data_IF_290743898289
#
_entry.id   IF_290743898289
#
_cell.length_a   1.000
_cell.length_b   1.000
_cell.length_c   1.000
_cell.angle_alpha   90.00
_cell.angle_beta   90.00
_cell.angle_gamma   90.00
#
_symmetry.space_group_name_H-M   'P 1'
#
loop_
_entity.id
_entity.type
_entity.pdbx_description
1 polymer ?
#
# COMPACT_ATOMS: atom_id res chain seq x y z
N UNK A 1 -2.95 -30.56 26.68
CA UNK A 1 -3.86 -31.15 25.66
C UNK A 1 -5.30 -30.65 25.41
N UNK A 2 -5.15 -29.82 24.82
CA UNK A 2 -6.87 -29.06 24.74
C UNK A 2 -7.14 -28.20 23.37
N UNK A 3 -6.92 -28.36 22.30
CA UNK A 3 -7.20 -28.11 20.67
C UNK A 3 -8.05 -28.80 20.16
N UNK A 4 -8.34 -29.70 20.54
CA UNK A 4 -9.14 -31.06 19.80
C UNK A 4 -10.48 -31.21 19.87
N UNK A 5 -11.13 -30.71 20.85
CA UNK A 5 -12.54 -30.65 21.03
C UNK A 5 -13.24 -29.71 20.26
N UNK A 6 -12.96 -28.63 19.78
CA UNK A 6 -14.09 -27.39 19.00
C UNK A 6 -13.52 -27.88 17.60
N UNK A 7 -12.73 -28.55 16.33
CA UNK A 7 -13.17 -29.25 15.63
C UNK A 7 -14.26 -30.59 15.01
N UNK A 8 -14.28 -31.02 16.05
CA UNK A 8 -15.33 -32.44 16.39
C UNK A 8 -16.78 -31.66 16.40
N UNK A 9 -17.25 -30.58 16.60
CA UNK A 9 -18.35 -30.72 16.88
C UNK A 9 -18.89 -29.60 15.76
N UNK A 10 -18.08 -29.00 14.27
CA UNK A 10 -18.37 -28.46 13.64
C UNK A 10 -18.90 -29.68 12.33
N UNK A 11 -18.37 -30.37 12.18
CA UNK A 11 -18.29 -31.59 11.42
C UNK A 11 -19.78 -32.41 11.58
N UNK A 12 -20.88 -32.20 12.36
CA UNK A 12 -22.13 -32.97 12.60
C UNK A 12 -23.63 -31.43 12.44
N UNK A 13 -23.41 -30.79 11.59
CA UNK A 13 -24.77 -30.12 11.21
C UNK A 13 -24.05 -30.44 9.33
N UNK A 14 -24.55 -32.30 9.53
CA UNK A 14 -25.30 -32.79 8.20
C UNK A 14 -26.51 -31.82 7.73
N UNK A 15 -26.27 -30.79 7.08
CA UNK A 15 -27.79 -30.24 6.65
C UNK A 15 -28.15 -30.92 5.88
N UNK A 16 -29.34 -31.52 6.11
CA UNK A 16 -30.65 -32.12 4.98
C UNK A 16 -31.24 -31.07 4.33
N UNK A 17 -30.64 -31.16 3.45
CA UNK A 17 -31.50 -30.04 2.03
C UNK A 17 -31.88 -30.66 1.00
N UNK A 18 -33.34 -30.44 0.83
CA UNK A 18 -33.54 -31.45 0.07
C UNK A 18 -33.39 -31.65 -1.92
N UNK A 19 -32.93 -32.82 -1.44
CA UNK A 19 -32.41 -33.39 -3.02
C UNK A 19 -33.30 -32.88 -4.19
N UNK A 20 -32.79 -31.57 -4.49
CA UNK A 20 -33.53 -31.33 -5.78
C UNK A 20 -32.55 -31.71 -7.18
N UNK A 21 -33.34 -33.12 -7.54
CA UNK A 21 -33.29 -33.78 -8.69
C UNK A 21 -33.23 -32.77 -9.98
N UNK A 22 -32.31 -32.96 -10.61
CA UNK A 22 -32.18 -32.15 -12.31
C UNK A 22 -32.48 -33.25 -13.02
N UNK A 23 -33.63 -32.39 -13.58
CA UNK A 23 -34.39 -33.93 -14.91
C UNK A 23 -33.63 -33.66 -15.72
N UNK A 24 -32.74 -34.73 -16.36
CA UNK A 24 -31.40 -34.93 -16.93
C UNK A 24 -32.69 -35.21 -18.43
N UNK A 25 -33.46 -35.28 -18.66
CA UNK A 25 -34.28 -35.07 -19.74
C UNK A 25 -34.03 -33.55 -20.56
N UNK A 26 -34.52 -32.65 -19.55
CA UNK A 26 -35.00 -31.41 -19.79
C UNK A 26 -33.28 -30.89 -20.13
N UNK A 27 -32.34 -31.21 -19.33
CA UNK A 27 -31.19 -30.95 -19.67
C UNK A 27 -30.72 -31.13 -21.32
N UNK A 28 -30.79 -32.20 -21.14
CA UNK A 28 -30.74 -32.83 -23.06
C UNK A 28 -31.37 -32.44 -24.14
N UNK A 29 -32.49 -32.30 -23.77
CA UNK A 29 -32.79 -31.51 -25.10
C UNK A 29 -32.68 -29.92 -24.86
N UNK A 30 -32.65 -29.70 -24.28
CA UNK A 30 -31.76 -27.96 -24.28
C UNK A 30 -30.34 -28.19 -24.87
N UNK A 31 -29.19 -28.86 -24.69
CA UNK A 31 -27.76 -29.36 -25.47
C UNK A 31 -28.38 -29.67 -27.26
N UNK A 32 -29.51 -30.29 -27.08
CA UNK A 32 -29.88 -30.54 -28.53
C UNK A 32 -30.15 -29.53 -28.78
N UNK A 33 -31.30 -28.66 -28.74
CA UNK A 33 -31.64 -27.63 -29.23
C UNK A 33 -30.87 -26.29 -29.19
N UNK A 34 -29.59 -26.37 -28.11
CA UNK A 34 -28.41 -26.08 -28.36
C UNK A 34 -27.40 -26.22 -28.91
N UNK A 35 -27.43 -26.90 -30.60
CA UNK A 35 -26.71 -27.47 -31.29
C UNK A 35 -25.80 -28.63 -30.52
N UNK A 36 -26.08 -29.24 -29.70
CA UNK A 36 -24.68 -30.29 -29.25
C UNK A 36 -25.57 -31.94 -29.51
N UNK A 37 -24.91 -32.26 -30.75
CA UNK A 37 -25.09 -33.67 -31.48
C UNK A 37 -24.33 -34.58 -30.52
N UNK A 38 -25.05 -34.74 -29.45
CA UNK A 38 -24.42 -36.17 -28.52
C UNK A 38 -24.74 -37.31 -28.86
N UNK A 39 -23.97 -38.07 -29.12
CA UNK A 39 -23.88 -39.64 -29.63
C UNK A 39 -24.52 -40.81 -28.50
N UNK A 40 -25.18 -41.89 -28.49
CA UNK A 40 -25.38 -42.28 -27.63
C UNK A 40 -24.62 -42.80 -26.65
N UNK A 41 -23.32 -42.98 -26.59
CA UNK A 41 -22.32 -43.26 -25.99
C UNK A 41 -21.85 -42.13 -24.81
N UNK A 42 -21.83 -40.53 -25.41
CA UNK A 42 -22.16 -39.39 -24.88
C UNK A 42 -23.16 -39.34 -23.75
N UNK A 43 -24.29 -39.46 -24.63
CA UNK A 43 -25.14 -39.48 -23.32
C UNK A 43 -25.44 -40.62 -22.18
N UNK A 44 -24.71 -41.60 -22.03
CA UNK A 44 -24.52 -42.39 -21.17
C UNK A 44 -23.14 -42.14 -20.22
N UNK A 45 -22.23 -41.75 -21.14
CA UNK A 45 -21.01 -41.44 -19.68
C UNK A 45 -21.51 -40.24 -19.31
N UNK A 46 -22.18 -39.22 -19.62
CA UNK A 46 -23.53 -38.01 -18.92
C UNK A 46 -24.05 -38.91 -17.79
N UNK A 47 -25.08 -39.80 -18.17
CA UNK A 47 -25.65 -40.29 -16.69
C UNK A 47 -24.53 -41.11 -15.74
N UNK A 48 -23.59 -41.45 -16.29
CA UNK A 48 -22.78 -42.20 -15.48
C UNK A 48 -22.05 -41.33 -14.46
N UNK A 49 -21.42 -39.95 -14.97
CA UNK A 49 -21.16 -38.55 -14.31
C UNK A 49 -21.56 -38.24 -13.62
N UNK A 50 -23.50 -38.21 -13.48
CA UNK A 50 -24.12 -37.85 -12.53
C UNK A 50 -24.67 -38.79 -11.80
N UNK A 51 -25.16 -39.87 -11.64
CA UNK A 51 -25.38 -41.09 -11.03
C UNK A 51 -24.10 -41.20 -10.13
N UNK A 52 -22.71 -40.83 -10.46
CA UNK A 52 -21.61 -41.28 -9.84
C UNK A 52 -20.99 -39.96 -9.35
N UNK A 53 -19.64 -39.56 -9.33
CA UNK A 53 -19.17 -37.90 -8.96
C UNK A 53 -19.65 -37.28 -8.95
N UNK A 54 -20.67 -36.67 -9.62
CA UNK A 54 -21.31 -35.26 -9.67
C UNK A 54 -22.63 -35.40 -8.78
N UNK A 55 -23.08 -36.79 -8.25
CA UNK A 55 -23.95 -36.78 -7.34
C UNK A 55 -23.83 -36.55 -6.16
N UNK A 56 -22.69 -36.12 -5.43
CA UNK A 56 -22.49 -35.42 -4.07
C UNK A 56 -22.53 -33.79 -4.23
N UNK A 57 -22.54 -33.56 -5.57
CA UNK A 57 -22.35 -31.83 -6.00
C UNK A 57 -23.93 -30.95 -6.23
N UNK A 58 -24.57 -31.42 -6.13
CA UNK A 58 -26.38 -31.44 -6.88
C UNK A 58 -26.42 -29.58 -6.03
N UNK A 59 -26.11 -29.43 -4.83
CA UNK A 59 -26.72 -28.18 -4.24
C UNK A 59 -25.09 -27.25 -4.79
N UNK A 60 -24.77 -27.73 -5.34
CA UNK A 60 -23.14 -26.98 -6.24
C UNK A 60 -23.12 -26.30 -7.67
N UNK A 61 -24.17 -25.81 -7.79
CA UNK A 61 -24.86 -25.99 -9.53
C UNK A 61 -22.66 -25.52 -10.43
N UNK A 62 -21.64 -24.48 -9.83
CA UNK A 62 -20.79 -24.71 -10.44
C UNK A 62 -19.62 -25.82 -10.79
N UNK A 63 -19.82 -26.86 -9.85
CA UNK A 63 -19.13 -27.59 -9.73
C UNK A 63 -19.31 -28.65 -10.64
N UNK A 64 -20.98 -28.62 -10.67
CA UNK A 64 -21.51 -29.68 -11.47
C UNK A 64 -21.36 -29.53 -12.84
N UNK A 65 -21.55 -27.91 -13.43
CA UNK A 65 -21.18 -27.24 -14.57
C UNK A 65 -19.59 -27.70 -14.62
N UNK A 66 -18.64 -27.66 -13.93
CA UNK A 66 -17.34 -27.69 -14.37
C UNK A 66 -17.18 -29.23 -14.66
N UNK A 67 -18.16 -30.20 -13.82
CA UNK A 67 -18.13 -31.83 -14.24
C UNK A 67 -18.39 -32.65 -15.11
N UNK A 68 -19.51 -31.98 -15.59
CA UNK A 68 -20.38 -32.22 -16.59
C UNK A 68 -19.60 -31.54 -18.03
N UNK A 69 -19.16 -30.43 -18.43
CA UNK A 69 -18.59 -29.78 -19.57
C UNK A 69 -17.50 -30.85 -20.09
N UNK A 70 -16.65 -31.55 -19.56
CA UNK A 70 -15.68 -32.38 -20.29
C UNK A 70 -16.18 -33.82 -20.77
N UNK A 71 -17.39 -34.08 -20.63
CA UNK A 71 -18.21 -34.93 -21.04
C UNK A 71 -18.84 -34.47 -22.92
N UNK A 72 -19.46 -33.29 -22.82
CA UNK A 72 -19.94 -32.98 -23.94
C UNK A 72 -19.33 -31.97 -24.69
N UNK A 73 -18.36 -30.65 -24.33
CA UNK A 73 -17.65 -30.08 -24.74
C UNK A 73 -16.16 -30.76 -25.57
N UNK A 74 -16.04 -31.05 -26.52
CA UNK A 74 -14.72 -30.85 -27.35
C UNK A 74 -14.03 -30.21 -27.87
N UNK A 75 -14.38 -28.85 -27.69
CA UNK A 75 -13.82 -27.98 -27.66
C UNK A 75 -14.31 -26.31 -26.47
N UNK A 76 -13.09 -25.38 -26.60
CA UNK A 76 -13.69 -24.26 -26.01
C UNK A 76 -14.24 -23.78 -26.23
N UNK A 77 -15.01 -23.40 -27.35
CA UNK A 77 -16.13 -22.82 -28.14
C UNK A 77 -17.39 -23.61 -27.49
N UNK A 78 -17.43 -24.97 -27.48
CA UNK A 78 -18.52 -25.58 -27.08
C UNK A 78 -18.43 -25.85 -25.30
N UNK A 79 -17.60 -25.58 -25.05
CA UNK A 79 -17.50 -25.58 -23.47
C UNK A 79 -18.47 -24.29 -23.06
N UNK A 80 -17.62 -22.93 -23.65
CA UNK A 80 -18.39 -21.30 -22.80
C UNK A 80 -20.17 -21.76 -23.64
N UNK A 81 -20.34 -22.51 -24.49
CA UNK A 81 -21.72 -22.75 -25.12
C UNK A 81 -22.41 -23.39 -23.69
N UNK A 82 -22.24 -24.27 -23.38
CA UNK A 82 -23.08 -25.28 -22.52
C UNK A 82 -22.78 -24.52 -21.17
N UNK A 83 -21.94 -24.01 -20.90
CA UNK A 83 -22.10 -23.07 -19.59
C UNK A 83 -23.52 -22.48 -19.76
N UNK A 84 -23.62 -21.51 -20.44
CA UNK A 84 -24.51 -20.42 -21.03
C UNK A 84 -26.30 -21.33 -20.93
N UNK A 85 -26.38 -22.28 -21.76
CA UNK A 85 -27.19 -23.02 -21.36
C UNK A 85 -27.73 -24.03 -19.87
N UNK A 86 -26.51 -24.39 -19.40
CA UNK A 86 -26.46 -24.82 -17.74
C UNK A 86 -26.93 -24.09 -17.13
N UNK A 87 -26.34 -22.68 -17.37
CA UNK A 87 -26.69 -21.64 -16.06
C UNK A 87 -27.91 -21.47 -16.02
N UNK A 88 -28.40 -20.79 -17.41
CA UNK A 88 -29.89 -20.80 -18.14
C UNK A 88 -31.21 -21.49 -17.26
N UNK A 89 -31.15 -23.20 -17.45
CA UNK A 89 -31.63 -24.15 -16.99
C UNK A 89 -31.51 -24.38 -15.51
N UNK A 90 -30.72 -24.47 -14.93
CA UNK A 90 -30.17 -23.97 -13.20
C UNK A 90 -31.16 -22.98 -12.67
N UNK A 91 -30.81 -21.91 -13.20
CA UNK A 91 -31.60 -21.29 -13.03
C UNK A 91 -33.31 -21.19 -13.16
N UNK A 92 -33.81 -21.86 -13.86
CA UNK A 92 -35.15 -21.92 -14.24
C UNK A 92 -35.95 -23.28 -13.64
N UNK A 93 -35.21 -24.05 -12.74
CA UNK A 93 -35.24 -25.42 -11.98
C UNK A 93 -35.75 -24.30 -10.98
N UNK A 94 -34.63 -23.60 -9.73
CA UNK A 94 -34.36 -23.16 -8.75
C UNK A 94 -35.70 -22.06 -8.77
N UNK A 95 -35.96 -21.38 -9.87
CA UNK A 95 -37.38 -20.88 -9.84
C UNK A 95 -38.41 -21.31 -10.40
N UNK A 96 -38.81 -22.98 -10.33
CA UNK A 96 -39.77 -23.37 -10.56
C UNK A 96 -40.03 -24.09 -8.52
N UNK A 97 -39.05 -24.30 -8.24
CA UNK A 97 -39.08 -25.11 -6.74
C UNK A 97 -40.01 -23.93 -5.63
N UNK A 98 -41.11 -24.89 -5.36
CA UNK A 98 -42.18 -24.24 -5.03
C UNK A 98 -41.92 -24.09 -3.18
N UNK A 99 -43.10 -23.29 -2.67
CA UNK A 99 -42.81 -22.59 -1.39
C UNK A 99 -42.69 -23.43 -0.28
N UNK A 100 -42.92 -24.85 -0.77
CA UNK A 100 -43.40 -25.90 0.55
C UNK A 100 -41.97 -26.25 1.17
N UNK A 101 -41.03 -26.55 -0.11
CA UNK A 101 -39.81 -26.92 0.85
C UNK A 101 -38.71 -25.75 1.64
N UNK A 102 -39.00 -24.72 1.14
CA UNK A 102 -38.45 -23.27 2.31
C UNK A 102 -39.17 -23.21 3.93
N UNK A 103 -40.48 -24.03 3.94
CA UNK A 103 -41.17 -23.78 5.31
C UNK A 103 -40.68 -24.96 6.22
N UNK A 104 -40.06 -26.08 5.70
CA UNK A 104 -39.99 -27.15 6.79
C UNK A 104 -38.34 -26.73 7.36
N UNK A 105 -37.27 -26.19 6.26
CA UNK A 105 -35.76 -25.96 6.67
C UNK A 105 -36.28 -24.72 8.00
N UNK A 106 -37.05 -23.81 8.07
CA UNK A 106 -37.21 -22.65 8.77
C UNK A 106 -37.45 -22.98 10.08
N UNK A 107 -38.15 -24.38 10.41
CA UNK A 107 -38.89 -25.04 11.69
C UNK A 107 -38.06 -25.59 12.63
N UNK A 108 -37.26 -26.18 11.61
CA UNK A 108 -35.64 -27.17 12.55
C UNK A 108 -34.67 -26.19 13.05
N UNK A 109 -34.14 -25.47 12.30
CA UNK A 109 -33.10 -24.03 12.37
C UNK A 109 -33.58 -23.62 14.07
N UNK A 110 -35.58 -22.73 14.42
CA UNK A 110 -35.55 -22.35 15.46
C UNK A 110 -35.54 -23.20 16.49
N UNK A 111 -35.76 -24.34 16.37
CA UNK A 111 -35.41 -25.41 17.74
C UNK A 111 -34.29 -25.28 18.12
N UNK A 112 -33.03 -25.75 17.60
CA UNK A 112 -31.89 -25.78 17.59
C UNK A 112 -31.20 -24.48 17.77
N UNK A 113 -31.61 -23.48 17.45
CA UNK A 113 -31.05 -21.83 18.53
C UNK A 113 -31.50 -21.72 19.39
N UNK A 114 -32.87 -22.22 19.64
CA UNK A 114 -33.31 -21.81 21.18
C UNK A 114 -32.78 -22.65 22.78
N UNK A 115 -32.87 -24.10 21.97
CA UNK A 115 -31.85 -25.11 23.11
C UNK A 115 -30.08 -24.75 23.06
N UNK A 116 -29.51 -23.71 22.47
CA UNK A 116 -28.56 -23.32 22.49
C UNK A 116 -28.11 -22.19 22.99
N UNK A 117 -29.25 -21.09 22.93
CA UNK A 117 -29.11 -20.10 23.59
C UNK A 117 -29.85 -20.43 25.47
N UNK A 118 -30.51 -21.24 25.45
CA UNK A 118 -30.69 -21.74 27.05
C UNK A 118 -29.27 -22.27 27.94
N UNK A 119 -28.82 -22.55 26.93
CA UNK A 119 -27.29 -23.60 27.29
C UNK A 119 -26.26 -22.49 27.86
N UNK A 120 -26.27 -21.39 26.59
CA UNK A 120 -25.26 -20.18 26.84
C UNK A 120 -25.60 -19.17 28.16
N UNK A 121 -27.04 -19.13 28.43
CA UNK A 121 -27.06 -18.37 29.43
C UNK A 121 -27.29 -18.35 30.75
N UNK A 122 -26.84 -19.85 31.04
CA UNK A 122 -26.62 -20.46 32.64
C UNK A 122 -25.14 -20.15 33.07
N UNK A 123 -24.07 -20.07 32.24
CA UNK A 123 -22.83 -19.96 32.28
C UNK A 123 -22.24 -18.27 31.79
N UNK A 124 -22.85 -17.60 31.35
CA UNK A 124 -22.30 -16.42 30.88
C UNK A 124 -22.32 -15.64 32.26
N UNK A 125 -22.56 -15.49 33.11
CA UNK A 125 -23.10 -14.24 34.30
C UNK A 125 -21.85 -14.47 35.21
N UNK A 126 -21.12 -15.64 35.02
CA UNK A 126 -19.70 -16.11 36.21
C UNK A 126 -18.74 -16.18 35.55
N UNK A 127 -18.54 -16.21 33.72
CA UNK A 127 -17.11 -15.68 33.28
C UNK A 127 -17.48 -14.23 32.63
N UNK A 128 -18.37 -13.33 32.58
CA UNK A 128 -18.62 -11.72 32.60
C UNK A 128 -18.26 -11.49 34.11
N UNK A 129 -18.64 -12.19 35.41
CA UNK A 129 -18.19 -11.44 36.18
C UNK A 129 -16.98 -11.61 36.58
N UNK A 130 -16.16 -12.80 36.23
CA UNK A 130 -14.75 -12.74 36.22
C UNK A 130 -14.31 -11.97 35.45
N UNK A 131 -14.09 -11.83 33.89
CA UNK A 131 -13.58 -10.92 33.04
C UNK A 131 -13.83 -9.29 33.57
N UNK A 132 -15.18 -8.94 34.28
CA UNK A 132 -15.22 -7.57 34.88
C UNK A 132 -14.52 -7.49 36.37
N UNK A 133 -14.17 -8.42 36.85
CA UNK A 133 -12.96 -8.29 37.97
C UNK A 133 -11.95 -8.13 37.66
N UNK A 134 -11.16 -8.69 36.60
CA UNK A 134 -10.57 -8.88 36.19
C UNK A 134 -9.72 -7.49 35.43
N UNK A 135 -11.05 -6.86 34.77
CA UNK A 135 -10.78 -5.51 33.77
C UNK A 135 -10.87 -4.64 34.96
N UNK A 136 -11.40 -4.61 36.37
CA UNK A 136 -11.50 -3.63 37.26
C UNK A 136 -9.98 -3.99 38.10
N UNK A 137 -9.33 -4.70 38.45
CA UNK A 137 -8.27 -5.17 39.19
C UNK A 137 -7.02 -4.63 38.38
N UNK A 138 -7.40 -5.14 37.17
CA UNK A 138 -5.66 -5.06 36.19
C UNK A 138 -5.60 -3.57 36.33
N UNK A 139 -6.05 -2.62 36.02
CA UNK A 139 -5.29 -1.27 36.06
C UNK A 139 -4.65 -0.45 37.44
N UNK A 140 -5.61 -1.48 38.83
CA UNK A 140 -4.81 -1.35 40.19
C UNK A 140 -3.74 -2.03 40.86
N UNK A 141 -3.44 -3.18 39.78
CA UNK A 141 -2.20 -3.89 39.57
C UNK A 141 -1.28 -3.25 38.71
N UNK A 142 -1.30 -2.50 37.96
CA UNK A 142 -0.42 -2.42 37.09
C UNK A 142 0.88 -1.12 37.78
N UNK A 143 1.54 -1.22 38.09
CA UNK A 143 2.87 -0.64 38.20
C UNK A 143 2.81 0.62 37.32
N UNK A 144 3.14 1.77 37.70
CA UNK A 144 3.27 2.88 36.90
C UNK A 144 4.63 2.73 36.49
N UNK A 145 5.25 2.13 35.20
CA UNK A 145 6.10 1.64 34.73
C UNK A 145 6.44 3.37 34.53
N UNK A 146 7.40 4.29 34.99
CA UNK A 146 7.94 5.74 34.68
C UNK A 146 8.54 5.03 33.41
N UNK A 147 8.00 5.46 32.35
CA UNK A 147 9.06 5.23 30.98
C UNK A 147 10.00 6.45 31.16
N UNK A 148 11.39 6.06 30.92
CA UNK A 148 12.29 6.84 30.72
C UNK A 148 12.26 7.13 28.91
N UNK A 149 12.25 8.37 29.06
CA UNK A 149 12.52 9.06 27.47
C UNK A 149 13.37 9.83 26.99
N UNK A 150 14.28 9.82 26.34
CA UNK A 150 15.16 10.45 25.62
C UNK A 150 14.98 11.25 24.13
N UNK A 151 15.21 12.07 24.09
CA UNK A 151 14.96 13.05 22.46
C UNK A 151 15.90 14.07 22.11
N UNK A 152 16.19 14.33 20.96
CA UNK A 152 17.25 15.17 20.76
C UNK A 152 15.84 16.25 19.81
N UNK A 153 15.89 17.65 20.13
CA UNK A 153 15.23 18.88 19.88
C UNK A 153 16.15 19.88 18.94
N UNK A 154 15.42 19.78 17.87
CA UNK A 154 16.24 20.78 16.96
C UNK A 154 15.28 22.05 16.12
N UNK A 155 16.09 22.63 15.12
CA UNK A 155 14.73 23.19 14.52
C UNK A 155 15.25 22.91 12.87
N UNK A 156 14.11 22.47 12.45
CA UNK A 156 13.85 22.08 10.74
C UNK A 156 13.63 23.68 9.92
N UNK A 157 13.96 23.41 8.61
CA UNK A 157 14.82 22.78 8.07
C UNK A 157 16.38 23.14 8.89
N UNK A 158 17.01 22.14 8.57
CA UNK A 158 18.55 23.02 8.48
C UNK A 158 19.36 23.16 7.09
N UNK A 159 19.91 23.81 7.18
CA UNK A 159 20.30 24.62 5.29
C UNK A 159 21.84 24.31 5.69
N UNK A 160 22.75 24.22 4.62
CA UNK A 160 23.96 24.33 4.79
C UNK A 160 24.17 26.13 4.50
N UNK A 161 25.08 26.29 5.48
CA UNK A 161 25.48 27.70 6.50
C UNK A 161 24.91 27.80 7.47
N UNK A 162 24.30 27.33 7.99
CA UNK A 162 23.50 27.18 9.37
C UNK A 162 24.26 26.69 10.07
N UNK A 163 24.01 26.82 11.62
CA UNK A 163 24.17 27.11 12.95
C UNK A 163 23.35 26.02 13.20
N UNK A 164 23.31 24.68 13.06
CA UNK A 164 22.22 23.62 13.82
C UNK A 164 22.46 23.79 15.53
N UNK A 165 21.62 23.85 16.56
CA UNK A 165 21.54 23.80 17.80
C UNK A 165 20.64 22.32 18.12
N UNK A 166 21.41 20.83 18.42
CA UNK A 166 20.74 20.37 18.89
C UNK A 166 20.58 20.20 20.46
N UNK A 167 19.58 20.06 21.21
CA UNK A 167 19.05 19.96 22.87
C UNK A 167 18.93 18.30 23.35
N UNK A 168 19.46 17.79 24.09
CA UNK A 168 19.27 16.90 24.84
C UNK A 168 17.74 17.04 25.60
N UNK A 169 17.17 16.43 25.79
CA UNK A 169 15.54 16.11 25.74
C UNK A 169 15.49 14.80 26.74
N UNK A 170 15.44 14.96 28.39
CA UNK A 170 15.58 13.24 29.44
C UNK A 170 14.38 13.61 30.37
N UNK A 171 13.63 12.94 29.92
CA UNK A 171 12.54 12.37 31.14
C UNK A 171 12.67 11.24 31.94
N UNK A 172 13.21 11.20 33.18
CA UNK A 172 12.87 10.37 34.10
C UNK A 172 14.20 9.55 34.08
N UNK A 173 15.76 10.53 33.68
CA UNK A 173 17.15 10.14 33.77
C UNK A 173 17.71 11.31 35.20
N UNK A 174 17.92 10.46 35.89
CA UNK A 174 18.88 11.14 37.16
C UNK A 174 20.28 11.44 36.07
N UNK A 175 20.63 12.97 36.16
CA UNK A 175 21.28 13.44 34.76
C UNK A 175 22.61 14.40 36.22
N UNK A 176 22.32 14.03 36.94
CA UNK A 176 23.66 14.41 38.02
C UNK A 176 24.87 14.02 38.00
N UNK A 177 24.99 12.40 37.83
CA UNK A 177 25.82 11.46 37.51
C UNK A 177 26.24 10.64 35.92
N UNK A 178 25.82 11.60 34.90
CA UNK A 178 26.14 11.13 33.53
C UNK A 178 27.32 11.78 32.93
N UNK A 179 27.68 10.79 32.02
CA UNK A 179 29.07 11.49 30.66
C UNK A 179 27.63 10.97 29.23
N UNK A 180 27.70 12.52 28.91
CA UNK A 180 27.35 12.48 27.66
C UNK A 180 27.97 12.64 26.40
N UNK A 181 27.73 11.90 25.80
CA UNK A 181 28.17 11.50 24.08
C UNK A 181 28.00 12.16 23.16
N UNK A 182 28.01 12.78 22.22
CA UNK A 182 27.22 13.09 21.12
C UNK A 182 28.17 12.96 19.82
N UNK A 183 27.86 12.19 18.57
CA UNK A 183 28.49 12.04 16.98
C UNK A 183 27.63 12.65 16.72
N UNK A 184 28.24 12.66 15.44
CA UNK A 184 27.17 13.48 13.70
C UNK A 184 27.91 12.30 12.87
N UNK A 185 27.12 11.37 12.54
CA UNK A 185 27.67 10.60 11.21
C UNK A 185 26.80 10.75 10.41
N UNK A 186 27.71 10.56 9.21
CA UNK A 186 27.24 10.43 7.79
C UNK A 186 26.48 9.25 7.72
N UNK A 187 25.22 8.80 6.96
CA UNK A 187 24.81 8.00 6.90
C UNK A 187 25.12 6.92 6.18
N UNK A 188 25.93 6.97 4.25
CA UNK A 188 26.40 6.61 3.65
C UNK A 188 27.61 5.81 4.10
N UNK A 189 28.28 6.59 4.58
CA UNK A 189 29.60 5.89 4.90
C UNK A 189 29.59 5.45 6.45
N UNK A 190 28.81 6.00 7.00
CA UNK A 190 29.05 5.95 9.04
C UNK A 190 30.50 6.16 9.14
N UNK A 191 30.69 7.46 8.56
CA UNK A 191 32.14 8.25 8.83
C UNK A 191 31.55 8.82 10.11
N UNK A 192 32.15 9.36 11.05
CA UNK A 192 32.15 9.98 12.16
C UNK A 192 32.34 11.72 11.46
N UNK A 193 31.61 12.34 11.55
CA UNK A 193 32.32 13.82 10.91
C UNK A 193 32.19 14.66 12.22
N UNK A 194 31.90 14.96 13.43
CA UNK A 194 32.06 15.53 14.38
C UNK A 194 31.59 14.68 15.91
N UNK A 195 32.15 15.08 17.12
CA UNK A 195 31.77 14.42 18.27
C UNK A 195 32.24 15.50 19.18
N UNK A 196 31.06 15.53 20.44
CA UNK A 196 31.51 15.96 21.79
C UNK A 196 31.16 15.63 22.95
N UNK A 197 31.72 15.98 24.29
CA UNK A 197 31.21 15.21 25.28
C UNK A 197 30.75 16.13 26.47
N UNK A 198 30.19 16.17 27.15
CA UNK A 198 29.39 16.70 28.29
C UNK A 198 28.82 17.84 28.33
N UNK A 199 28.18 17.84 26.57
CA UNK A 199 27.27 18.97 26.85
C UNK A 199 25.83 18.21 26.75
N UNK A 200 24.94 19.13 27.24
CA UNK A 200 23.16 19.11 26.91
C UNK A 200 22.67 19.54 25.93
N UNK A 201 23.68 20.96 25.45
CA UNK A 201 23.37 21.78 24.15
C UNK A 201 24.11 21.35 23.28
N UNK A 202 24.64 20.97 21.69
CA UNK A 202 25.72 20.81 20.97
C UNK A 202 24.87 21.89 19.74
N UNK A 203 26.24 22.86 19.34
CA UNK A 203 25.99 23.75 18.20
C UNK A 203 26.87 23.40 17.37
N UNK A 204 26.24 22.98 16.15
CA UNK A 204 27.78 22.15 14.77
C UNK A 204 27.22 23.39 13.45
N UNK A 205 28.07 23.58 13.40
CA UNK A 205 28.39 24.43 11.75
C UNK A 205 28.48 23.53 11.32
N UNK A 206 27.01 23.88 9.80
CA UNK A 206 27.02 23.11 8.26
C UNK A 206 27.29 23.97 7.28
N UNK A 207 29.10 24.66 7.61
CA UNK A 207 29.31 25.45 6.61
C UNK A 207 29.63 25.06 5.26
N UNK A 208 30.09 24.03 5.23
CA UNK A 208 30.77 22.80 3.91
C UNK A 208 30.33 21.55 4.24
N UNK A 209 29.19 21.17 3.47
CA UNK A 209 28.93 19.52 3.25
C UNK A 209 29.94 19.20 3.22
N UNK A 210 30.33 17.95 4.44
CA UNK A 210 30.91 17.31 4.00
C UNK A 210 30.18 15.56 3.68
N UNK A 211 30.58 14.72 2.81
CA UNK A 211 29.87 13.75 2.31
C UNK A 211 28.57 13.55 1.76
N UNK A 212 27.42 13.03 2.37
CA UNK A 212 26.10 13.01 2.39
C UNK A 212 25.37 13.91 2.77
N UNK A 213 24.06 14.30 2.50
CA UNK A 213 23.09 15.61 2.91
C UNK A 213 22.75 14.41 4.39
N UNK A 214 22.56 13.36 4.11
CA UNK A 214 21.71 12.45 5.45
C UNK A 214 22.75 12.19 6.45
N UNK A 215 22.42 12.48 7.29
CA UNK A 215 23.06 12.57 8.77
C UNK A 215 22.27 11.88 9.77
N UNK A 216 23.10 11.07 10.71
CA UNK A 216 22.60 10.49 11.36
C UNK A 216 23.42 11.25 13.27
N UNK A 217 22.77 11.78 13.68
CA UNK A 217 22.78 12.69 15.02
C UNK A 217 22.41 11.45 16.36
N UNK A 218 23.24 11.21 16.66
CA UNK A 218 23.44 10.14 17.99
C UNK A 218 24.27 10.85 19.10
N UNK A 219 23.50 10.47 20.12
CA UNK A 219 23.31 10.68 21.99
C UNK A 219 23.64 9.58 23.08
N UNK A 220 24.63 9.26 23.28
CA UNK A 220 25.47 8.44 24.30
C UNK A 220 25.40 8.76 25.51
N UNK A 221 24.50 8.45 26.39
CA UNK A 221 24.30 8.66 28.05
C UNK A 221 24.46 7.88 29.01
N UNK A 222 25.84 7.81 29.50
CA UNK A 222 26.28 6.55 30.47
C UNK A 222 26.44 7.31 31.64
N UNK A 223 25.69 6.31 32.26
CA UNK A 223 25.53 6.66 34.00
C UNK A 223 26.09 5.50 35.00
N UNK A 224 26.76 6.68 36.00
CA UNK A 224 27.96 6.06 36.09
C UNK A 224 27.48 5.33 37.48
N UNK A 225 26.45 5.44 38.05
CA UNK A 225 25.28 4.66 39.27
C UNK A 225 25.66 3.20 38.85
N UNK A 226 24.95 3.38 37.76
CA UNK A 226 24.33 2.27 37.30
C UNK A 226 25.10 0.75 36.10
N UNK A 227 26.18 1.83 35.77
CA UNK A 227 26.72 1.35 34.82
C UNK A 227 25.99 1.05 33.48
N UNK A 228 25.43 2.04 33.06
CA UNK A 228 24.57 1.56 31.78
C UNK A 228 24.22 2.61 30.80
N UNK A 229 24.65 2.26 29.66
CA UNK A 229 24.31 3.16 28.77
C UNK A 229 23.12 2.91 27.73
N UNK A 230 22.78 4.15 27.57
CA UNK A 230 21.51 4.32 26.70
C UNK A 230 21.52 5.42 25.55
N UNK A 231 21.13 4.72 24.49
CA UNK A 231 21.66 5.26 23.18
C UNK A 231 20.59 5.48 21.98
N UNK A 232 20.98 6.87 21.72
CA UNK A 232 19.66 7.27 20.98
C UNK A 232 20.11 7.69 19.34
N UNK A 233 19.66 7.49 18.57
CA UNK A 233 19.72 8.19 17.28
C UNK A 233 18.42 8.93 16.93
N UNK A 234 19.22 10.16 15.91
CA UNK A 234 17.91 10.73 15.43
C UNK A 234 18.36 10.64 14.31
N UNK A 235 17.53 10.37 12.83
CA UNK A 235 17.83 11.09 10.87
C UNK A 235 17.91 12.43 11.13
N UNK A 236 19.11 13.26 10.64
CA UNK A 236 19.05 14.08 10.27
C UNK A 236 18.86 14.60 8.41
N UNK A 237 18.22 15.62 7.67
CA UNK A 237 18.63 15.43 6.99
C UNK A 237 18.89 16.76 6.09
N UNK A 238 20.17 17.62 5.83
CA UNK A 238 20.39 19.10 5.25
C UNK A 238 20.01 19.26 4.37
N UNK A 239 19.70 20.69 4.15
CA UNK A 239 19.14 21.05 2.81
C UNK A 239 19.83 22.07 2.39
N UNK A 240 19.55 22.30 0.97
CA UNK A 240 20.29 22.96 0.04
C UNK A 240 19.47 24.08 0.15
N UNK A 241 20.38 25.31 0.27
CA UNK A 241 20.21 27.16 0.43
C UNK A 241 20.20 27.05 -1.25
N UNK A 242 18.56 27.81 -1.61
CA UNK A 242 18.75 27.96 -3.28
C UNK A 242 19.59 27.33 -4.42
N UNK A 243 19.07 25.96 -4.78
CA UNK A 243 19.72 25.53 -5.83
C UNK A 243 19.60 25.80 -7.07
N UNK A 244 20.62 25.60 -8.06
CA UNK A 244 20.92 26.42 -9.12
C UNK A 244 19.46 25.93 -10.13
N UNK A 245 19.00 27.63 -10.72
CA UNK A 245 17.45 27.08 -11.95
C UNK A 245 17.76 27.35 -13.11
N UNK A 246 17.77 25.99 -13.52
CA UNK A 246 17.89 25.68 -14.86
C UNK A 246 16.35 25.85 -15.69
N UNK A 247 16.53 26.49 -17.00
CA UNK A 247 15.36 26.84 -18.29
C UNK A 247 15.77 25.97 -19.06
N UNK A 248 15.69 24.84 -19.08
CA UNK A 248 15.87 23.89 -20.02
C UNK A 248 17.00 24.27 -20.60
N UNK A 249 17.33 23.10 -22.00
CA UNK A 249 18.71 23.24 -22.98
C UNK A 249 18.51 24.26 -24.14
N UNK A 250 17.13 24.24 -24.38
CA UNK A 250 17.08 25.25 -25.94
C UNK A 250 17.65 24.94 -26.79
N UNK A 251 17.70 23.25 -27.51
CA UNK A 251 18.32 22.58 -28.00
C UNK A 251 17.34 22.61 -29.23
N UNK A 252 17.51 22.57 -30.45
CA UNK A 252 17.21 22.36 -32.11
C UNK A 252 16.28 21.61 -32.23
N UNK A 253 15.40 21.36 -33.28
CA UNK A 253 14.54 20.23 -33.01
C UNK A 253 15.17 19.05 -33.91
N UNK A 254 16.00 19.44 -35.08
CA UNK A 254 16.86 18.70 -35.30
C UNK A 254 18.04 19.53 -35.86
N UNK A 255 19.16 18.59 -35.59
CA UNK A 255 20.70 19.18 -36.18
C UNK A 255 21.18 18.48 -37.74
N UNK A 256 21.68 18.88 -38.41
CA UNK A 256 22.92 18.77 -39.74
C UNK A 256 23.73 17.75 -39.22
N UNK A 257 24.00 16.14 -39.37
CA UNK A 257 25.38 15.40 -39.12
C UNK A 257 26.40 16.13 -39.34
N UNK A 258 26.99 16.43 -38.66
CA UNK A 258 28.90 16.65 -39.17
C UNK A 258 28.59 18.04 -38.63
N UNK A 259 27.68 18.92 -38.09
CA UNK A 259 27.59 20.36 -37.82
C UNK A 259 28.33 20.60 -36.35
N UNK A 260 29.02 21.57 -35.86
CA UNK A 260 29.39 22.03 -34.60
C UNK A 260 28.17 22.33 -33.74
N UNK A 261 27.27 22.16 -32.65
CA UNK A 261 26.56 22.67 -31.77
C UNK A 261 27.56 23.02 -30.73
N UNK A 262 27.31 24.69 -30.34
CA UNK A 262 27.53 25.04 -28.98
C UNK A 262 26.09 25.46 -28.36
N UNK A 263 26.54 24.02 -27.31
CA UNK A 263 25.71 24.46 -26.06
C UNK A 263 25.47 25.43 -24.83
N UNK A 264 24.19 26.08 -25.08
CA UNK A 264 24.50 27.32 -23.42
C UNK A 264 23.34 26.87 -22.77
N UNK A 265 24.08 27.32 -21.57
CA UNK A 265 23.06 26.81 -20.52
C UNK A 265 22.09 28.28 -20.06
N UNK A 266 21.28 27.77 -20.37
CA UNK A 266 20.50 28.72 -19.67
C UNK A 266 19.51 28.60 -17.93
N UNK A 267 20.54 29.73 -17.08
CA UNK A 267 20.37 30.08 -15.67
C UNK A 267 19.78 30.81 -15.06
N UNK A 268 18.58 30.16 -14.58
CA UNK A 268 17.95 31.63 -13.98
C UNK A 268 18.56 32.39 -12.87
N UNK A 269 19.34 32.32 -12.21
CA UNK A 269 19.80 32.51 -10.51
C UNK A 269 21.34 32.49 -10.91
N UNK A 270 21.93 33.33 -11.56
CA UNK A 270 23.73 33.36 -11.48
C UNK A 270 24.04 34.18 -10.13
N UNK A 271 24.19 32.68 -9.23
CA UNK A 271 25.39 32.58 -8.27
C UNK A 271 26.58 32.72 -9.26
N UNK A 272 27.42 33.53 -8.46
CA UNK A 272 28.69 33.20 -8.72
C UNK A 272 29.60 31.77 -8.49
N UNK A 273 30.71 31.37 -9.68
CA UNK A 273 31.65 30.17 -9.84
C UNK A 273 30.52 28.93 -9.78
N UNK A 274 29.13 28.65 -10.23
CA UNK A 274 28.50 27.47 -10.93
C UNK A 274 29.22 26.35 -11.57
N UNK A 275 29.51 25.29 -11.06
CA UNK A 275 30.62 24.16 -11.83
C UNK A 275 29.36 23.53 -12.57
N UNK A 276 29.78 23.36 -13.91
CA UNK A 276 29.12 22.58 -15.57
C UNK A 276 29.66 21.39 -15.81
N UNK A 277 29.00 20.12 -15.64
CA UNK A 277 28.87 18.95 -16.17
C UNK A 277 27.48 18.65 -17.38
N UNK A 278 28.17 18.46 -18.56
CA UNK A 278 27.67 18.11 -19.65
C UNK A 278 27.81 16.77 -20.37
N UNK A 279 26.75 16.00 -20.29
CA UNK A 279 26.72 14.98 -21.25
C UNK A 279 25.83 14.59 -22.36
N UNK A 280 26.47 14.08 -23.55
CA UNK A 280 26.10 14.68 -25.15
C UNK A 280 25.19 13.24 -25.27
N UNK A 281 25.13 12.17 -24.36
CA UNK A 281 24.45 10.84 -24.79
C UNK A 281 24.97 10.07 -26.10
N UNK A 282 26.14 10.43 -26.63
CA UNK A 282 27.54 9.36 -27.47
C UNK A 282 28.07 9.10 -26.54
N UNK A 283 28.23 9.61 -25.56
CA UNK A 283 29.27 8.64 -24.82
C UNK A 283 30.67 10.26 -24.56
N UNK A 284 30.29 11.06 -24.97
CA UNK A 284 31.52 12.56 -24.61
C UNK A 284 30.94 13.15 -23.62
N UNK A 285 31.23 13.98 -23.45
CA UNK A 285 31.44 14.88 -21.78
C UNK A 285 32.13 15.90 -21.92
N UNK A 286 31.12 17.22 -21.34
CA UNK A 286 32.16 18.35 -20.93
C UNK A 286 31.90 18.90 -19.40
N UNK A 287 33.20 19.68 -19.32
CA UNK A 287 32.91 20.52 -17.71
C UNK A 287 33.09 22.12 -18.10
N UNK A 288 33.04 22.74 -19.90
CA UNK A 288 33.31 23.43 -19.89
C UNK A 288 31.39 24.31 -19.67
N UNK A 289 31.25 25.85 -19.26
CA UNK A 289 30.05 26.26 -19.26
C UNK A 289 29.50 26.06 -20.45
N UNK A 290 30.22 26.70 -21.55
CA UNK A 290 29.37 26.62 -23.10
C UNK A 290 30.43 25.92 -23.91
N UNK A 291 30.11 24.51 -24.18
CA UNK A 291 30.97 23.69 -24.76
C UNK A 291 30.32 23.55 -26.43
N UNK A 292 31.04 23.39 -27.31
CA UNK A 292 30.84 23.37 -28.17
C UNK A 292 31.40 21.57 -29.32
N UNK A 293 30.31 20.45 -29.44
CA UNK A 293 30.34 19.62 -29.37
C UNK A 293 29.74 19.35 -31.11
N UNK A 294 29.98 17.99 -31.65
CA UNK A 294 29.66 17.49 -33.12
C UNK A 294 28.94 16.30 -32.82
N UNK A 295 28.02 15.73 -33.36
CA UNK A 295 27.23 14.90 -33.46
C UNK A 295 28.05 13.93 -34.95
N UNK A 296 28.60 12.81 -34.94
CA UNK A 296 28.74 12.78 -36.56
C UNK A 296 27.87 11.63 -36.91
N UNK A 297 27.21 10.55 -36.30
CA UNK A 297 26.32 9.86 -36.49
C UNK A 297 24.46 10.25 -36.53
N UNK A 298 23.56 9.59 -37.20
CA UNK A 298 22.81 10.23 -36.95
C UNK A 298 21.89 9.34 -35.95
N UNK A 299 20.79 10.09 -35.17
CA UNK A 299 20.20 9.48 -34.31
C UNK A 299 19.59 10.51 -33.40
N UNK A 300 18.91 10.12 -32.01
CA UNK A 300 18.50 10.56 -30.86
C UNK A 300 19.48 10.88 -29.82
N UNK A 301 19.52 11.61 -29.41
CA UNK A 301 20.98 11.69 -28.12
C UNK A 301 20.22 12.91 -26.62
N UNK A 302 20.10 11.77 -25.80
CA UNK A 302 19.63 12.83 -24.62
C UNK A 302 21.30 13.18 -24.10
N UNK A 303 20.88 14.48 -24.38
CA UNK A 303 22.20 15.02 -23.95
C UNK A 303 21.11 16.01 -22.22
N UNK A 304 22.53 15.21 -21.14
CA UNK A 304 22.32 16.18 -19.79
C UNK A 304 23.28 17.48 -19.40
N UNK A 305 22.37 18.25 -18.78
CA UNK A 305 23.44 19.16 -17.95
C UNK A 305 22.96 18.86 -16.62
N UNK A 306 24.19 19.03 -15.66
CA UNK A 306 24.06 19.52 -14.41
C UNK A 306 25.25 20.76 -13.78
N UNK A 307 23.96 21.51 -13.35
CA UNK A 307 25.09 21.95 -12.56
C UNK A 307 24.98 22.13 -11.15
N UNK A 308 26.27 22.15 -10.48
CA UNK A 308 26.91 22.05 -9.18
C UNK A 308 27.51 23.30 -8.44
N UNK A 309 26.78 23.38 -7.30
CA UNK A 309 27.58 24.67 -6.66
C UNK A 309 28.78 24.05 -6.06
N UNK A 310 29.92 24.94 -6.03
CA UNK A 310 31.34 24.66 -5.87
C UNK A 310 31.07 24.57 -3.91
N UNK A 311 31.84 23.85 -3.82
CA UNK A 311 32.39 23.55 -2.14
C UNK A 311 31.40 22.87 -1.53
N UNK A 312 30.37 21.79 -2.22
CA UNK A 312 28.79 21.16 -1.48
C UNK A 312 29.40 19.78 -2.65
N UNK A 313 30.24 18.89 -2.33
CA UNK A 313 30.28 17.55 -3.13
C UNK A 313 29.67 17.02 -4.12
N UNK A 314 28.48 18.24 -4.47
CA UNK A 314 27.59 17.33 -5.99
C UNK A 314 26.33 17.44 -4.93
N UNK A 315 26.22 18.02 -3.79
CA UNK A 315 24.91 17.93 -3.21
C UNK A 315 24.07 19.02 -3.69
N UNK A 316 24.20 20.63 -3.97
CA UNK A 316 23.32 21.21 -4.29
C UNK A 316 23.56 21.43 -5.44
N UNK A 317 22.83 20.05 -6.72
CA UNK A 317 22.92 20.03 -8.05
C UNK A 317 21.56 20.05 -8.70
N UNK A 318 21.54 20.73 -9.37
CA UNK A 318 20.28 21.18 -10.66
C UNK A 318 20.88 19.97 -11.90
N UNK A 319 19.80 18.81 -12.16
CA UNK A 319 19.92 18.63 -13.69
C UNK A 319 18.95 18.95 -14.89
N UNK A 320 19.14 19.08 -15.60
CA UNK A 320 18.00 19.13 -16.87
C UNK A 320 18.38 18.37 -18.34
N UNK A 321 17.71 17.56 -18.92
CA UNK A 321 18.04 16.71 -19.86
C UNK A 321 17.32 16.75 -21.04
N UNK A 322 17.62 17.23 -21.94
CA UNK A 322 16.20 17.62 -23.64
C UNK A 322 17.12 16.51 -25.06
N UNK A 323 16.36 15.79 -25.27
CA UNK A 323 16.40 14.72 -26.84
C UNK A 323 17.31 15.77 -27.75
N UNK A 324 18.53 15.18 -27.79
CA UNK A 324 18.97 16.17 -29.47
C UNK A 324 18.84 15.16 -30.71
N UNK A 325 18.00 15.75 -31.36
CA UNK A 325 17.94 14.55 -32.83
C UNK A 325 18.85 15.21 -33.56
N UNK A 326 19.78 14.05 -34.70
CA UNK A 326 20.48 14.21 -35.67
C UNK A 326 20.26 13.85 -36.96
N UNK A 327 19.90 14.30 -37.99
CA UNK A 327 19.76 14.33 -39.18
C UNK A 327 18.71 13.40 -39.21
N UNK A 328 17.56 13.59 -38.05
CA UNK A 328 16.00 12.77 -38.55
C UNK A 328 14.92 13.60 -38.87
N UNK A 329 14.72 12.81 -39.81
CA UNK A 329 13.37 13.97 -40.69
C UNK A 329 12.22 13.79 -39.63
N UNK A 330 11.74 14.94 -39.53
CA UNK A 330 10.54 13.95 -38.71
C UNK A 330 9.73 13.61 -39.20
N UNK A 331 9.11 12.61 -38.93
CA UNK A 331 8.20 11.67 -39.87
C UNK A 331 6.88 12.69 -39.64
N UNK A 332 6.31 13.55 -40.06
CA UNK A 332 4.53 13.91 -40.30
C UNK A 332 3.92 12.56 -40.67
N UNK A 333 3.21 11.97 -40.01
CA UNK A 333 2.45 11.05 -40.03
C UNK A 333 1.16 11.83 -40.88
N UNK A 334 1.02 11.77 -41.99
CA UNK A 334 -0.39 12.87 -42.19
C UNK A 334 -1.81 12.34 -41.58
N UNK A 335 -2.33 13.39 -40.43
CA UNK A 335 -2.99 13.30 -39.86
C UNK A 335 -4.54 12.29 -40.96
N UNK A 336 -4.31 11.27 -40.85
CA UNK A 336 -5.24 10.37 -41.25
C UNK A 336 -5.65 10.09 -40.33
N UNK A 337 -7.15 10.69 -39.56
CA UNK A 337 -8.34 10.51 -39.30
C UNK A 337 -7.99 8.88 -38.25
N UNK A 338 -7.62 8.71 -36.92
CA UNK A 338 -7.99 7.64 -35.81
C UNK A 338 -9.59 8.11 -35.42
N UNK A 339 -10.46 7.31 -36.46
CA UNK A 339 -11.75 7.86 -36.59
C UNK A 339 -11.94 7.05 -34.80
N UNK A 340 -12.13 7.83 -33.63
CA UNK A 340 -12.89 7.34 -32.54
C UNK A 340 -13.62 6.68 -32.76
N UNK A 341 -13.68 5.28 -32.99
CA UNK A 341 -15.22 4.55 -32.53
C UNK A 341 -15.15 4.56 -31.39
N UNK A 342 -16.60 5.19 -31.50
CA UNK A 342 -16.99 5.61 -29.71
C UNK A 342 -17.04 3.98 -29.12
N UNK A 343 -16.22 4.26 -28.53
CA UNK A 343 -16.66 2.75 -26.96
C UNK A 343 -17.78 3.02 -26.43
N UNK A 344 -19.15 2.53 -27.00
CA UNK A 344 -20.17 2.63 -25.99
C UNK A 344 -19.84 1.84 -24.89
N UNK A 345 -19.27 2.19 -23.82
CA UNK A 345 -19.60 1.30 -22.30
C UNK A 345 -20.65 1.08 -21.83
N UNK A 346 -21.83 0.48 -22.16
CA UNK A 346 -23.05 0.10 -21.83
C UNK A 346 -22.04 -0.50 -20.58
N UNK A 347 -21.83 -0.19 -19.75
CA UNK A 347 -21.34 -0.25 -18.23
C UNK A 347 -22.67 -0.49 -17.45
N UNK A 348 -23.13 -1.99 -17.48
CA UNK A 348 -23.67 -2.94 -17.20
C UNK A 348 -23.42 -2.61 -15.55
N UNK A 349 -23.88 -1.94 -14.75
CA UNK A 349 -24.22 -1.48 -13.24
C UNK A 349 -23.76 -2.65 -12.45
N UNK A 350 -22.58 -2.96 -12.15
CA UNK A 350 -22.27 -4.56 -11.81
C UNK A 350 -21.86 -4.35 -9.88
N UNK A 351 -22.77 -5.54 -9.16
CA UNK A 351 -22.83 -5.34 -7.94
C UNK A 351 -21.84 -5.38 -7.01
N UNK A 352 -20.28 -4.85 -7.71
CA UNK A 352 -19.12 -4.65 -6.85
C UNK A 352 -19.07 -2.97 -6.25
N UNK A 353 -20.19 -2.40 -7.23
CA UNK A 353 -20.20 -0.39 -6.83
C UNK A 353 -20.85 -0.83 -5.52
N UNK A 354 -21.99 -1.35 -5.34
CA UNK A 354 -22.85 -1.49 -4.09
C UNK A 354 -21.95 -2.20 -2.86
N UNK A 355 -21.28 -3.29 -3.68
CA UNK A 355 -20.30 -4.08 -2.08
C UNK A 355 -19.85 -2.84 -1.86
N UNK A 356 -19.06 -2.02 -3.01
CA UNK A 356 -17.69 -0.83 -1.74
C UNK A 356 -18.55 -0.24 -2.03
N UNK A 357 -19.91 0.59 -1.99
CA UNK A 357 -20.64 1.26 -0.93
C UNK A 357 -20.63 1.13 0.43
N UNK A 358 -21.27 -0.52 0.51
CA UNK A 358 -21.42 -0.99 1.47
C UNK A 358 -20.09 -1.02 2.63
N UNK A 359 -19.10 -1.34 1.81
CA UNK A 359 -17.59 -1.67 2.65
C UNK A 359 -16.95 0.13 3.43
N UNK A 360 -17.72 1.00 2.22
CA UNK A 360 -17.35 2.09 2.80
C UNK A 360 -18.13 3.01 4.50
N UNK A 361 -19.52 2.46 3.85
CA UNK A 361 -20.31 2.53 5.31
C UNK A 361 -20.51 2.21 6.48
N UNK A 362 -19.75 0.35 6.05
CA UNK A 362 -19.15 -0.01 7.61
C UNK A 362 -18.37 0.73 8.32
N UNK A 363 -16.80 0.85 7.03
CA UNK A 363 -15.45 1.77 7.67
C UNK A 363 -16.42 3.23 8.67
N UNK A 364 -17.08 4.20 8.07
CA UNK A 364 -17.47 4.94 8.42
C UNK A 364 -18.37 4.86 9.92
N UNK A 365 -19.13 3.94 9.87
CA UNK A 365 -19.96 3.47 10.83
C UNK A 365 -18.90 3.00 12.23
N UNK A 366 -18.01 2.31 12.03
CA UNK A 366 -16.56 1.63 12.94
C UNK A 366 -16.11 2.98 13.20
N UNK A 367 -15.75 3.92 12.44
CA UNK A 367 -15.08 4.97 12.82
C UNK A 367 -15.78 5.85 13.56
N UNK A 368 -17.18 6.19 13.15
CA UNK A 368 -18.11 6.67 14.04
C UNK A 368 -18.63 6.23 15.33
N UNK A 369 -18.30 4.75 15.47
CA UNK A 369 -18.47 4.21 16.71
C UNK A 369 -17.24 4.12 17.77
N UNK A 370 -16.42 4.06 17.02
CA UNK A 370 -14.66 4.00 17.85
C UNK A 370 -14.67 5.61 18.39
N UNK A 371 -15.45 6.75 17.98
CA UNK A 371 -15.47 7.94 17.95
C UNK A 371 -16.11 8.31 19.21
N UNK A 372 -17.39 7.45 19.20
CA UNK A 372 -18.84 7.49 20.62
C UNK A 372 -17.71 6.98 21.57
N UNK A 373 -17.13 6.09 21.45
CA UNK A 373 -16.25 5.36 22.43
C UNK A 373 -15.54 5.99 23.22
N UNK A 374 -14.61 7.28 22.41
CA UNK A 374 -13.78 8.05 22.71
C UNK A 374 -14.83 8.86 24.04
N UNK A 375 -14.32 9.50 25.17
CA UNK A 375 -15.46 10.00 26.10
C UNK A 375 -14.54 11.61 25.60
N UNK A 376 -15.40 12.59 25.26
CA UNK A 376 -15.20 14.11 25.07
C UNK A 376 -13.99 14.79 26.66
N UNK A 377 -13.16 14.99 26.05
CA UNK A 377 -12.43 15.82 27.13
C UNK A 377 -13.05 16.93 28.10
N UNK A 378 -12.93 16.38 29.66
CA UNK A 378 -13.27 17.00 30.60
C UNK A 378 -13.15 18.57 30.25
N UNK A 379 -14.56 19.22 30.23
CA UNK A 379 -14.22 21.07 30.16
C UNK A 379 -13.77 21.43 31.29
N UNK A 380 -12.67 22.16 31.41
CA UNK A 380 -12.17 22.89 31.87
C UNK A 380 -12.61 23.40 33.49
N UNK A 381 -13.09 23.10 34.78
CA UNK A 381 -14.16 23.20 35.65
C UNK A 381 -13.62 24.93 35.66
N UNK A 382 -14.68 26.02 35.75
CA UNK A 382 -14.76 27.25 35.91
C UNK A 382 -14.21 27.40 37.46
N UNK A 383 -13.25 28.70 37.14
CA UNK A 383 -12.11 28.77 38.72
C UNK A 383 -13.35 29.86 39.80
N UNK A 384 -12.88 28.81 41.15
CA UNK A 384 -14.22 29.03 42.04
C UNK A 384 -14.11 30.64 41.89
N UNK A 385 -15.35 31.38 42.67
CA UNK A 385 -15.36 33.10 42.88
C UNK A 385 -14.73 33.20 43.93
N UNK A 386 -13.85 34.71 44.02
CA UNK A 386 -13.27 34.72 44.93
C UNK A 386 -14.60 35.05 45.87
N UNK A 387 -13.78 34.96 47.41
CA UNK A 387 -14.45 35.22 48.63
C UNK A 387 -14.74 36.41 48.57
N UNK A 388 -16.17 37.02 48.77
CA UNK A 388 -16.71 38.42 49.76
C UNK A 388 -16.26 38.99 50.40
N UNK A 389 -16.23 40.68 49.71
CA UNK A 389 -15.64 41.41 51.05
C UNK A 389 -15.51 41.38 52.19
#
# INVERSE_FOLDING_TARGET
>A
MSKFGIYKAIKTIDTEIPHIDLPLAGLLTRLELGGFNLSPAEKVRLLQVISGPASVHWDEPQKLRYLLAPVIAHSKAEQERFYIIFDQYYAEILANATEADKAEAKGAWLKTLRTWLRKWWSTFPALLGLVLLAYFIYPLLKPETKTTSIGISYITPIRVGDTAVFTLNTKNIDTVDVNIHWSLTDKASGTIEAETDGLRTWQVPFTVLQGNPEKIITVDIHEKRRDSTFHFDSDLRIDCVNPPQLDGLGLPNNLPPGEDYTFTPNVIEATPDLQYHWDFGDGDSSTLRTPTHRYVEKGSYNVELKVTRPGLSGFCTTSTSATMRVGEDQVTLPWYDLQYAPVRLTGNYNWGLWVLIGLLAAAIFYSLFLWAKTQAPRTPEPPNPPPNP
#
